data_IF_642320861658
#
_entry.id   IF_642320861658
#
_cell.length_a   1.000
_cell.length_b   1.000
_cell.length_c   1.000
_cell.angle_alpha   90.00
_cell.angle_beta   90.00
_cell.angle_gamma   90.00
#
_symmetry.space_group_name_H-M   'P 1'
#
loop_
_entity.id
_entity.type
_entity.pdbx_description
1 polymer ?
#
# COMPACT_ATOMS: atom_id res chain seq x y z
N UNK A 1 -63.00 16.52 24.03
CA UNK A 1 -61.99 15.84 23.09
C UNK A 1 -62.08 14.58 23.73
N UNK A 2 -62.04 13.48 22.65
CA UNK A 2 -62.89 11.80 22.89
C UNK A 2 -61.46 11.27 23.25
N UNK A 3 -61.81 10.10 24.57
CA UNK A 3 -60.32 9.45 24.51
C UNK A 3 -59.17 8.65 23.26
N UNK A 4 -60.41 8.63 21.46
CA UNK A 4 -60.02 8.02 20.55
C UNK A 4 -59.08 9.29 20.18
N UNK A 5 -59.43 10.55 20.28
CA UNK A 5 -58.60 11.80 19.93
C UNK A 5 -57.25 11.67 20.74
N UNK A 6 -57.01 11.99 21.71
CA UNK A 6 -55.88 11.44 22.85
C UNK A 6 -55.41 10.56 22.31
N UNK A 7 -55.64 8.95 22.17
CA UNK A 7 -54.53 8.01 21.52
C UNK A 7 -54.36 8.16 19.84
N UNK A 8 -54.91 8.86 19.59
CA UNK A 8 -54.37 9.23 17.75
C UNK A 8 -53.34 10.37 18.16
N UNK A 9 -53.35 11.49 19.00
CA UNK A 9 -52.44 12.56 18.58
C UNK A 9 -51.13 11.92 19.69
N UNK A 10 -50.90 10.91 20.46
CA UNK A 10 -50.33 10.02 21.57
C UNK A 10 -49.33 9.10 20.11
N UNK A 11 -50.13 8.74 19.30
CA UNK A 11 -49.51 7.70 18.03
C UNK A 11 -48.72 8.47 17.09
N UNK A 12 -49.01 10.03 17.16
CA UNK A 12 -48.93 10.39 15.89
C UNK A 12 -47.29 11.30 16.67
N UNK A 13 -47.28 11.22 18.23
CA UNK A 13 -46.37 12.10 18.36
C UNK A 13 -44.88 10.90 18.67
N UNK A 14 -45.73 9.69 18.50
CA UNK A 14 -44.68 8.25 18.89
C UNK A 14 -43.93 8.46 17.21
N UNK A 15 -45.11 8.09 16.41
CA UNK A 15 -44.38 7.89 14.62
C UNK A 15 -43.44 8.98 14.24
N UNK A 16 -43.66 10.08 14.74
CA UNK A 16 -42.93 11.17 14.96
C UNK A 16 -41.67 11.26 15.32
N UNK A 17 -41.52 10.47 16.70
CA UNK A 17 -40.04 10.47 17.58
C UNK A 17 -39.66 9.57 16.76
N UNK A 18 -40.15 8.00 16.65
CA UNK A 18 -39.60 7.09 15.54
C UNK A 18 -39.02 7.39 14.35
N UNK A 19 -39.69 8.19 13.54
CA UNK A 19 -39.04 8.92 12.59
C UNK A 19 -38.04 9.95 12.52
N UNK A 20 -37.99 10.79 13.29
CA UNK A 20 -36.81 11.60 14.20
C UNK A 20 -35.68 11.11 14.32
N UNK A 21 -35.85 9.90 15.33
CA UNK A 21 -34.88 8.87 15.73
C UNK A 21 -34.19 8.36 14.38
N UNK A 22 -34.58 7.93 13.22
CA UNK A 22 -34.13 7.39 12.29
C UNK A 22 -33.73 8.23 11.13
N UNK A 23 -33.74 9.13 10.68
CA UNK A 23 -33.69 10.39 10.36
C UNK A 23 -32.22 10.86 11.19
N UNK A 24 -32.12 10.94 12.15
CA UNK A 24 -30.92 11.12 13.10
C UNK A 24 -29.54 10.19 13.35
N UNK A 25 -30.21 9.15 13.12
CA UNK A 25 -29.48 7.90 13.28
C UNK A 25 -28.67 7.68 11.27
N UNK A 26 -29.49 7.59 10.40
CA UNK A 26 -29.26 7.51 8.79
C UNK A 26 -28.11 8.93 8.79
N UNK A 27 -28.45 10.40 9.43
CA UNK A 27 -27.45 11.52 9.01
C UNK A 27 -26.26 11.26 9.95
N UNK A 28 -26.49 10.45 11.13
CA UNK A 28 -24.68 10.25 11.57
C UNK A 28 -24.17 9.10 11.26
N UNK A 29 -24.58 7.84 10.21
CA UNK A 29 -24.32 7.04 9.65
C UNK A 29 -23.77 7.48 8.21
N UNK A 30 -24.45 8.88 7.27
CA UNK A 30 -23.70 9.22 6.68
C UNK A 30 -22.47 9.99 7.10
N UNK A 31 -22.39 11.45 7.91
CA UNK A 31 -21.35 11.59 8.19
C UNK A 31 -20.06 10.84 9.44
N UNK A 32 -20.46 9.73 9.60
CA UNK A 32 -19.04 9.12 9.86
C UNK A 32 -18.59 8.30 8.60
N UNK A 33 -19.27 7.98 7.20
CA UNK A 33 -18.91 7.47 6.41
C UNK A 33 -18.15 8.71 5.34
N UNK A 34 -18.43 9.38 5.34
CA UNK A 34 -17.85 10.73 4.59
C UNK A 34 -16.82 11.31 5.11
N UNK A 35 -16.70 11.41 6.82
CA UNK A 35 -15.45 11.87 7.66
C UNK A 35 -14.55 10.70 7.21
N UNK A 36 -14.98 9.20 6.90
CA UNK A 36 -14.38 8.33 6.68
C UNK A 36 -13.65 8.50 5.29
N UNK A 37 -14.59 8.04 4.43
CA UNK A 37 -14.09 8.85 3.19
C UNK A 37 -12.85 10.24 3.05
N UNK A 38 -13.39 11.33 3.83
CA UNK A 38 -12.21 12.81 3.70
C UNK A 38 -10.57 12.29 4.52
N UNK A 39 -10.77 11.27 5.70
CA UNK A 39 -9.83 10.52 6.27
C UNK A 39 -8.73 9.82 5.48
N UNK A 40 -9.56 9.37 4.94
CA UNK A 40 -8.70 8.13 3.90
C UNK A 40 -7.83 8.93 2.70
N UNK A 41 -8.56 10.37 2.36
CA UNK A 41 -7.69 10.98 1.21
C UNK A 41 -7.00 11.78 2.06
N UNK A 42 -7.14 12.05 3.42
CA UNK A 42 -6.08 12.95 4.46
C UNK A 42 -4.85 12.46 5.02
N UNK A 43 -5.24 10.90 5.33
CA UNK A 43 -3.85 10.27 5.68
C UNK A 43 -2.95 9.48 4.64
N UNK A 44 -3.18 10.37 3.45
CA UNK A 44 -1.51 10.76 2.63
C UNK A 44 -0.52 11.10 3.17
N UNK A 45 -1.22 12.64 3.84
CA UNK A 45 0.09 13.40 4.73
C UNK A 45 0.69 12.67 5.90
N UNK A 46 0.15 11.70 6.29
CA UNK A 46 0.54 10.92 8.07
C UNK A 46 1.95 9.88 7.21
N UNK A 47 2.52 9.67 6.53
CA UNK A 47 3.51 9.10 6.20
C UNK A 47 4.97 9.39 6.80
N UNK A 48 5.18 8.29 8.18
CA UNK A 48 6.26 8.74 8.87
C UNK A 48 7.38 7.87 8.56
N UNK A 49 7.91 8.58 7.77
CA UNK A 49 9.39 8.17 7.17
C UNK A 49 10.71 7.84 7.82
N UNK A 50 10.58 6.72 8.63
CA UNK A 50 12.10 6.23 9.54
C UNK A 50 12.90 5.55 8.52
N UNK A 51 14.45 6.01 9.59
CA UNK A 51 15.61 5.65 8.76
C UNK A 51 16.36 4.86 10.04
N UNK A 52 15.76 3.28 10.07
CA UNK A 52 16.40 2.94 11.19
C UNK A 52 17.35 1.93 11.34
N UNK A 53 18.42 1.99 10.00
CA UNK A 53 19.99 1.98 9.87
C UNK A 53 20.14 2.58 8.76
N UNK A 54 21.63 2.69 8.72
CA UNK A 54 22.53 3.30 6.91
C UNK A 54 21.67 2.38 6.15
N UNK A 55 21.39 1.34 5.83
CA UNK A 55 20.82 0.68 4.89
C UNK A 55 19.21 0.53 4.93
N UNK A 56 18.62 0.24 5.99
CA UNK A 56 17.33 0.06 6.48
C UNK A 56 16.40 1.42 6.37
N UNK A 57 15.41 1.74 5.06
CA UNK A 57 14.33 2.43 5.23
C UNK A 57 12.95 1.79 5.45
N UNK A 58 12.36 2.57 6.48
CA UNK A 58 11.04 2.23 6.89
C UNK A 58 10.23 3.19 6.52
N UNK A 59 8.91 2.90 6.07
CA UNK A 59 7.55 3.82 6.15
C UNK A 59 6.30 3.18 7.41
N UNK A 60 6.27 4.20 8.30
CA UNK A 60 4.72 4.19 8.97
C UNK A 60 3.47 4.77 8.10
N UNK A 61 2.14 3.95 7.69
CA UNK A 61 1.12 4.51 7.36
C UNK A 61 0.10 4.03 7.97
N UNK A 62 -0.87 5.02 7.97
CA UNK A 62 -2.34 3.82 7.80
C UNK A 62 -3.05 3.63 7.33
N UNK A 63 -3.85 2.29 7.28
CA UNK A 63 -4.25 1.16 6.72
C UNK A 63 -5.85 1.34 6.24
N UNK A 64 -6.32 1.60 5.52
CA UNK A 64 -7.16 1.70 4.85
C UNK A 64 -8.30 0.67 4.68
N UNK A 65 -9.88 0.71 5.42
CA UNK A 65 -10.47 -0.23 5.16
C UNK A 65 -11.97 0.14 4.41
N UNK A 66 -11.99 -0.96 3.20
CA UNK A 66 -12.97 -0.25 2.02
C UNK A 66 -14.13 -1.98 1.91
N UNK A 67 -15.02 -1.50 1.68
CA UNK A 67 -16.31 -2.54 1.47
C UNK A 67 -15.59 -3.34 -0.59
N UNK A 68 -16.03 -3.98 -0.23
CA UNK A 68 -15.68 -4.59 -1.80
C UNK A 68 -16.11 -3.53 -2.77
N UNK A 69 -17.33 -2.92 -2.86
CA UNK A 69 -18.05 -2.08 -3.63
C UNK A 69 -17.07 -1.00 -3.75
N UNK A 70 -16.45 0.09 -2.53
CA UNK A 70 -15.62 1.17 -2.57
C UNK A 70 -14.37 0.61 -3.05
N UNK A 71 -14.22 -0.49 -3.11
CA UNK A 71 -12.57 -1.10 -3.58
C UNK A 71 -12.77 -1.23 -4.97
N UNK A 72 -13.88 -1.63 -5.71
CA UNK A 72 -14.00 -1.63 -7.11
C UNK A 72 -14.28 -0.23 -7.75
N UNK A 73 -14.63 0.72 -7.02
CA UNK A 73 -15.37 1.77 -7.32
C UNK A 73 -14.02 3.03 -7.47
N UNK A 74 -13.00 3.25 -6.47
CA UNK A 74 -12.15 4.02 -5.97
C UNK A 74 -10.57 3.18 -6.66
N UNK A 75 -10.73 2.18 -6.25
CA UNK A 75 -9.37 1.12 -7.32
C UNK A 75 -9.98 0.54 -8.42
N UNK A 76 -10.59 0.53 -9.56
CA UNK A 76 -11.02 0.13 -10.90
C UNK A 76 -9.53 -0.60 -11.68
N UNK A 77 -8.50 0.13 -11.30
CA UNK A 77 -7.72 -0.36 -12.45
C UNK A 77 -6.62 -1.92 -11.60
N UNK A 78 -6.37 -1.23 -10.31
CA UNK A 78 -6.03 -2.87 -9.43
C UNK A 78 -6.80 -3.57 -9.68
N UNK A 79 -8.54 -3.74 -9.53
CA UNK A 79 -9.36 -4.47 -9.37
C UNK A 79 -9.25 -5.29 -10.94
N UNK A 80 -9.58 -4.75 -11.84
CA UNK A 80 -8.94 -5.23 -13.16
C UNK A 80 -7.56 -5.78 -13.25
N UNK A 81 -6.65 -5.52 -12.84
CA UNK A 81 -5.09 -6.13 -12.93
C UNK A 81 -5.23 -7.29 -11.36
N UNK A 82 -6.07 -7.66 -10.37
CA UNK A 82 -6.26 -8.43 -10.04
C UNK A 82 -6.92 -9.65 -10.38
N UNK A 83 -8.16 -9.10 -11.20
CA UNK A 83 -8.69 -9.76 -12.09
C UNK A 83 -8.19 -10.89 -12.97
N UNK A 84 -7.23 -9.79 -13.87
CA UNK A 84 -6.06 -10.47 -14.67
C UNK A 84 -5.01 -11.59 -14.23
N UNK A 85 -5.11 -11.38 -12.49
CA UNK A 85 -3.91 -12.52 -12.43
C UNK A 85 -5.23 -13.53 -11.65
N UNK A 86 -6.36 -13.77 -11.83
CA UNK A 86 -6.96 -15.23 -11.61
C UNK A 86 -7.85 -14.76 -10.75
N UNK A 87 -7.37 -13.90 -9.90
CA UNK A 87 -8.04 -13.27 -8.34
C UNK A 87 -9.33 -13.14 -8.49
N UNK A 88 -10.56 -13.56 -7.95
CA UNK A 88 -11.92 -13.32 -7.58
C UNK A 88 -12.24 -11.93 -6.97
N UNK A 89 -12.31 -10.62 -7.41
CA UNK A 89 -12.37 -9.61 -6.23
C UNK A 89 -13.05 -10.21 -4.77
N UNK A 90 -14.55 -10.88 -4.79
CA UNK A 90 -15.14 -11.09 -4.05
C UNK A 90 -14.37 -11.97 -2.97
N UNK A 91 -13.63 -12.39 -3.10
CA UNK A 91 -12.15 -13.35 -2.32
C UNK A 91 -11.58 -12.22 -1.93
N UNK A 92 -11.09 -10.94 -2.02
CA UNK A 92 -9.97 -10.34 -1.68
C UNK A 92 -9.93 -10.13 -0.35
N UNK A 93 -9.19 -9.94 0.41
CA UNK A 93 -9.26 -10.00 2.09
C UNK A 93 -8.22 -8.15 2.26
N UNK A 94 -7.06 -8.11 1.44
CA UNK A 94 -6.49 -6.99 1.67
C UNK A 94 -6.00 -7.05 0.31
N UNK A 95 -5.74 -5.70 -0.12
CA UNK A 95 -4.92 -5.27 -1.00
C UNK A 95 -3.64 -3.85 -0.45
N UNK A 96 -2.04 -4.18 -1.18
CA UNK A 96 -1.45 -3.12 -0.80
C UNK A 96 -0.51 -2.95 -2.21
N UNK A 97 -0.40 -2.19 -2.24
CA UNK A 97 0.49 -1.44 -3.38
C UNK A 97 1.88 -0.23 -2.81
N UNK A 98 2.66 -0.65 -3.54
CA UNK A 98 4.26 0.24 -2.88
C UNK A 98 4.80 0.57 -4.48
N UNK A 99 4.95 1.56 -4.51
CA UNK A 99 5.93 2.65 -5.32
C UNK A 99 7.20 2.39 -4.77
N UNK A 100 8.60 1.93 -5.34
CA UNK A 100 9.62 1.75 -5.19
C UNK A 100 10.60 2.37 -6.42
N UNK A 101 11.45 3.17 -5.76
CA UNK A 101 12.66 4.29 -6.70
C UNK A 101 14.11 3.67 -6.55
N UNK A 102 15.09 3.01 -7.75
CA UNK A 102 15.88 2.39 -7.29
C UNK A 102 16.64 3.53 -7.80
N UNK A 103 17.56 4.21 -6.61
CA UNK A 103 19.08 5.29 -7.35
C UNK A 103 20.73 4.28 -6.36
N UNK A 104 21.18 3.76 -7.37
CA UNK A 104 22.25 2.82 -7.46
C UNK A 104 23.63 3.76 -7.92
N UNK A 105 24.51 4.08 -7.46
CA UNK A 105 25.88 4.77 -8.49
C UNK A 105 26.33 3.54 -8.69
N UNK A 106 26.72 3.88 -9.76
CA UNK A 106 27.84 2.52 -10.57
C UNK A 106 28.77 3.43 -10.54
N UNK A 107 29.94 2.83 -10.11
CA UNK A 107 31.19 2.84 -10.16
C UNK A 107 31.77 1.40 -10.24
N UNK A 108 31.98 1.42 -11.44
CA UNK A 108 32.43 -0.32 -11.81
C UNK A 108 33.78 -0.01 -12.65
N UNK A 109 35.00 -1.35 -12.64
CA UNK A 109 36.06 -1.44 -13.13
C UNK A 109 36.36 -1.36 -14.03
N UNK A 110 36.78 -0.73 -15.21
CA UNK A 110 37.16 -1.67 -16.92
C UNK A 110 38.16 -2.13 -17.03
N UNK A 111 37.83 -3.71 -17.56
CA UNK A 111 39.42 -4.49 -17.57
C UNK A 111 39.45 -4.95 -18.85
N UNK A 112 40.87 -4.85 -19.16
CA UNK A 112 40.65 -5.61 -20.47
C UNK A 112 40.47 -7.29 -20.45
N UNK A 113 39.85 -8.09 -20.94
CA UNK A 113 39.36 -8.97 -21.45
C UNK A 113 39.78 -9.79 -22.59
N UNK A 114 39.77 -10.92 -22.80
CA UNK A 114 40.29 -11.64 -23.94
C UNK A 114 39.25 -12.73 -23.99
N UNK A 115 37.95 -12.77 -25.14
CA UNK A 115 37.00 -13.44 -25.35
C UNK A 115 37.43 -14.25 -26.74
N UNK A 116 37.22 -15.86 -26.68
CA UNK A 116 37.47 -16.11 -27.85
C UNK A 116 35.96 -16.61 -28.32
N UNK A 117 36.17 -16.22 -29.53
CA UNK A 117 35.07 -16.23 -30.41
C UNK A 117 35.37 -17.11 -32.11
N UNK A 118 34.78 -17.94 -32.62
CA UNK A 118 34.94 -18.88 -33.47
C UNK A 118 36.70 -18.70 -33.61
N UNK A 119 37.32 -19.36 -32.81
CA UNK A 119 38.88 -19.54 -32.49
C UNK A 119 40.11 -18.54 -32.54
N UNK A 120 38.94 -16.97 -33.07
CA UNK A 120 40.26 -16.01 -32.87
C UNK A 120 40.24 -15.02 -31.17
N UNK A 121 41.13 -14.98 -30.92
CA UNK A 121 40.61 -14.48 -29.41
C UNK A 121 40.16 -12.39 -30.05
N UNK A 122 39.70 -11.94 -29.42
CA UNK A 122 39.14 -11.12 -29.31
C UNK A 122 39.75 -9.90 -28.08
N UNK A 123 40.22 -8.97 -28.24
CA UNK A 123 40.27 -8.31 -26.74
C UNK A 123 38.88 -7.64 -26.81
N UNK A 124 38.43 -7.72 -25.50
CA UNK A 124 37.62 -6.66 -25.08
C UNK A 124 37.78 -6.27 -23.93
N UNK A 125 36.82 -5.17 -23.47
CA UNK A 125 36.73 -4.82 -22.14
C UNK A 125 35.31 -4.97 -21.36
N UNK A 126 35.68 -5.63 -20.14
CA UNK A 126 34.71 -6.32 -19.20
C UNK A 126 34.50 -5.09 -18.07
N UNK A 127 33.41 -4.62 -17.79
CA UNK A 127 32.92 -3.71 -16.75
C UNK A 127 32.62 -4.56 -15.66
N UNK A 128 32.52 -4.27 -14.33
CA UNK A 128 32.52 -5.06 -13.46
C UNK A 128 32.02 -4.31 -11.86
N UNK A 129 31.13 -4.13 -11.50
CA UNK A 129 30.73 -4.35 -10.25
C UNK A 129 30.13 -4.83 -9.35
N UNK A 130 30.99 -5.46 -8.11
CA UNK A 130 29.89 -6.46 -7.50
C UNK A 130 30.09 -5.99 -5.49
N UNK A 131 29.23 -5.57 -5.20
CA UNK A 131 28.96 -4.93 -4.01
C UNK A 131 27.60 -5.69 -3.51
N UNK A 132 27.20 -5.87 -2.16
CA UNK A 132 26.37 -6.47 -1.61
C UNK A 132 25.24 -6.12 -1.18
N UNK A 133 24.73 -4.90 -2.51
CA UNK A 133 23.37 -4.81 -3.01
C UNK A 133 23.16 -4.46 -4.41
N UNK A 134 24.52 -4.41 -5.41
CA UNK A 134 24.52 -4.10 -6.61
C UNK A 134 25.28 -5.00 -7.40
N UNK A 135 24.67 -5.84 -8.16
CA UNK A 135 25.77 -7.12 -9.18
C UNK A 135 25.72 -6.31 -10.77
N UNK A 136 26.54 -5.62 -11.18
CA UNK A 136 26.89 -5.18 -12.70
C UNK A 136 27.90 -5.90 -13.39
N UNK A 137 28.09 -6.60 -14.20
CA UNK A 137 28.49 -6.93 -15.21
C UNK A 137 28.20 -6.82 -16.65
N UNK A 138 29.46 -6.48 -17.80
CA UNK A 138 28.75 -6.26 -18.97
C UNK A 138 30.24 -6.51 -20.01
N UNK A 139 30.21 -6.19 -21.03
CA UNK A 139 31.15 -6.28 -21.74
C UNK A 139 31.07 -4.80 -22.96
N UNK A 140 32.30 -4.34 -23.33
CA UNK A 140 32.33 -3.24 -23.99
C UNK A 140 32.44 -3.97 -25.76
N UNK A 141 31.77 -3.91 -26.48
CA UNK A 141 32.31 -4.58 -27.98
C UNK A 141 31.46 -3.17 -28.90
N UNK A 142 31.74 -2.73 -29.97
CA UNK A 142 31.25 -1.89 -30.75
C UNK A 142 30.73 -0.60 -30.00
N UNK A 143 31.75 0.02 -29.56
CA UNK A 143 31.09 1.34 -28.82
C UNK A 143 30.05 1.03 -27.78
N UNK A 144 29.71 -0.17 -27.56
CA UNK A 144 28.44 -0.51 -26.39
C UNK A 144 28.97 -1.48 -25.59
N UNK A 145 28.07 -0.64 -24.37
CA UNK A 145 28.28 -2.08 -23.11
C UNK A 145 27.00 -2.39 -23.23
N UNK A 146 27.31 -3.80 -22.94
CA UNK A 146 26.28 -5.23 -23.39
C UNK A 146 26.67 -5.59 -21.81
N UNK A 147 24.95 -6.03 -20.95
CA UNK A 147 25.25 -6.65 -20.09
C UNK A 147 24.20 -6.74 -18.72
N UNK A 148 24.21 -7.23 -17.65
CA UNK A 148 23.13 -7.41 -16.38
C UNK A 148 23.38 -6.45 -15.64
N UNK A 149 22.28 -6.02 -15.01
CA UNK A 149 22.13 -4.99 -13.61
C UNK A 149 21.58 -5.68 -12.88
N UNK A 150 21.93 -6.31 -11.67
CA UNK A 150 21.08 -6.90 -10.47
C UNK A 150 21.27 -6.29 -9.10
N UNK A 151 19.65 -6.05 -8.89
CA UNK A 151 19.84 -4.89 -7.84
C UNK A 151 18.44 -6.26 -6.62
N UNK A 152 19.24 -7.18 -5.83
CA UNK A 152 18.69 -7.76 -4.98
C UNK A 152 17.95 -6.86 -3.63
N UNK A 153 16.37 -7.06 -3.77
CA UNK A 153 15.58 -6.34 -3.02
C UNK A 153 14.65 -6.93 -1.97
N UNK A 154 14.80 -7.02 -0.76
CA UNK A 154 13.72 -7.43 0.14
C UNK A 154 12.90 -6.44 0.61
N UNK A 155 11.45 -6.45 0.45
CA UNK A 155 10.77 -5.44 1.18
C UNK A 155 9.92 -6.29 2.34
N UNK A 156 10.39 -5.98 3.28
CA UNK A 156 9.66 -6.73 4.64
C UNK A 156 8.12 -5.72 5.29
N UNK A 157 7.14 -6.24 5.13
CA UNK A 157 6.04 -5.51 5.76
C UNK A 157 5.28 -6.29 6.91
N UNK A 158 5.10 -5.48 7.82
CA UNK A 158 4.17 -5.66 9.07
C UNK A 158 2.60 -4.89 9.22
N UNK A 159 1.76 -5.39 9.08
CA UNK A 159 0.42 -4.93 9.57
C UNK A 159 0.13 -5.14 11.11
N UNK A 160 -0.44 -4.23 11.63
CA UNK A 160 -0.76 -4.04 12.89
C UNK A 160 -1.97 -3.44 13.56
N UNK A 161 -2.60 -4.15 14.23
CA UNK A 161 -3.82 -2.91 14.87
C UNK A 161 -3.54 -2.30 16.11
N UNK A 162 -3.82 -1.28 15.64
CA UNK A 162 -3.82 -0.02 17.19
C UNK A 162 -5.00 -0.08 18.14
N UNK A 163 -4.84 -0.27 19.11
CA UNK A 163 -6.27 -0.67 19.77
C UNK A 163 -6.38 0.17 20.85
N UNK A 164 -7.73 1.16 21.06
CA UNK A 164 -7.58 2.00 22.36
C UNK A 164 -9.09 1.13 23.09
N UNK A 165 -8.90 1.88 24.49
CA UNK A 165 -9.18 1.08 25.68
C UNK A 165 -9.26 0.20 26.65
N UNK A 166 -9.64 0.35 28.07
CA UNK A 166 -9.35 -0.66 29.08
C UNK A 166 -9.70 -2.19 28.85
N UNK A 167 -8.88 -3.06 29.19
CA UNK A 167 -8.97 -4.85 28.74
C UNK A 167 -10.16 -4.80 28.48
N UNK A 168 -11.37 -4.97 28.98
CA UNK A 168 -12.97 -5.20 28.61
C UNK A 168 -13.16 -4.74 27.49
N UNK A 169 -12.77 -3.23 26.77
CA UNK A 169 -13.32 -2.22 25.78
C UNK A 169 -12.75 -1.82 25.13
N UNK A 170 -11.52 -2.76 24.93
CA UNK A 170 -10.50 -2.39 23.65
C UNK A 170 -11.66 -2.15 22.28
N UNK A 171 -11.40 -1.14 21.51
CA UNK A 171 -11.94 -0.86 20.06
C UNK A 171 -10.67 -0.82 19.12
N UNK A 172 -10.86 -1.29 18.18
CA UNK A 172 -9.82 -1.07 16.99
C UNK A 172 -9.87 0.84 16.89
N UNK A 173 -8.72 1.47 17.04
CA UNK A 173 -8.29 2.77 16.78
C UNK A 173 -7.91 2.89 15.24
N UNK A 174 -7.11 2.53 14.96
CA UNK A 174 -6.36 2.17 13.49
C UNK A 174 -5.50 0.77 12.97
N UNK A 175 -5.79 0.81 11.48
CA UNK A 175 -4.80 -0.42 11.40
C UNK A 175 -3.40 0.40 11.02
N UNK A 176 -2.34 -0.26 10.85
CA UNK A 176 -1.47 0.94 10.65
C UNK A 176 -0.75 -0.51 9.95
N UNK A 177 0.43 0.42 9.18
CA UNK A 177 1.50 -0.58 8.34
C UNK A 177 2.97 0.07 8.33
N UNK A 178 3.73 -1.59 8.61
CA UNK A 178 5.01 -0.38 8.64
C UNK A 178 5.57 -1.30 7.35
N UNK A 179 6.39 -0.66 6.30
CA UNK A 179 7.13 -1.36 5.29
C UNK A 179 8.31 -0.92 5.59
N UNK A 180 9.67 -1.82 5.29
CA UNK A 180 11.10 -1.66 5.03
C UNK A 180 11.65 -1.96 3.93
N UNK A 181 12.27 -1.46 3.63
CA UNK A 181 13.54 -2.26 2.44
C UNK A 181 14.72 -2.61 3.28
N UNK A 182 15.71 -3.84 2.67
CA UNK A 182 17.03 -4.05 3.31
C UNK A 182 17.68 -3.47 2.68
N UNK A 183 17.68 -3.00 1.02
CA UNK A 183 18.98 -2.29 0.17
C UNK A 183 18.90 -0.48 0.36
N UNK A 184 20.15 -0.30 0.70
CA UNK A 184 20.39 1.15 0.79
C UNK A 184 19.57 1.94 0.01
N UNK A 185 20.13 1.31 -1.38
CA UNK A 185 19.83 2.06 -2.56
C UNK A 185 18.07 2.09 -3.29
N UNK A 186 17.29 1.95 -2.29
CA UNK A 186 15.85 1.38 -2.47
C UNK A 186 14.97 2.61 -1.92
N UNK A 187 14.44 3.47 -2.36
CA UNK A 187 13.96 4.39 -1.63
C UNK A 187 12.15 4.00 -2.39
N UNK A 188 11.41 3.61 -0.97
CA UNK A 188 9.87 3.31 -1.07
C UNK A 188 9.35 5.01 -1.06
N UNK A 189 8.85 5.16 -2.07
CA UNK A 189 8.13 6.37 -2.72
C UNK A 189 6.54 6.61 -1.98
N UNK A 190 5.80 5.41 -2.24
CA UNK A 190 4.66 5.40 -1.86
C UNK A 190 4.29 3.97 -1.38
N UNK A 191 3.44 3.93 -0.25
CA UNK A 191 3.15 2.64 0.31
C UNK A 191 1.30 2.60 0.67
N UNK A 192 0.72 1.81 0.22
CA UNK A 192 -0.89 2.08 0.88
C UNK A 192 -0.89 0.15 1.20
N UNK A 193 -1.51 0.30 2.31
CA UNK A 193 -2.44 -1.13 2.60
C UNK A 193 -4.18 -1.11 2.92
N UNK A 194 -4.57 -1.51 2.25
CA UNK A 194 -6.50 -1.78 2.46
C UNK A 194 -6.55 -3.18 2.56
N UNK A 195 -7.66 -3.07 3.86
CA UNK A 195 -8.37 -4.34 4.51
C UNK A 195 -9.65 -4.35 3.94
N UNK A 196 -10.08 -5.41 3.31
CA UNK A 196 -11.67 -5.32 2.84
C UNK A 196 -12.41 -5.51 3.58
N UNK A 197 -13.28 -5.06 4.16
CA UNK A 197 -14.29 -5.19 5.04
C UNK A 197 -15.29 -5.80 4.53
N UNK A 198 -15.63 -7.32 4.87
CA UNK A 198 -16.51 -8.40 4.69
C UNK A 198 -17.66 -8.44 5.47
N UNK A 199 -18.48 -7.07 4.90
CA UNK A 199 -20.02 -6.63 5.72
C UNK A 199 -20.91 -8.05 4.58
#
# INVERSE_FOLDING_TARGET
MNRLDKTLLITVLLLGGILWLQHRWTIRLTEERDRFRMNSTALLSDVKRMRTDSATMALDAKALRLTIDEYEEFRAEDAETIRRLGVKIRNLEAAARHEVEVKAPIDAAVRDTLIVRDTVPLLRQKVEMVTPHIHFSGLIEENRLKGDIKIPVTLNQAVWVEYKGWWFWKRVKAIRQTISSNNPYVEIRYSEYIKIDKK
#
